data_IF_881379472833
#
_entry.id   IF_881379472833
#
_cell.length_a   1.000
_cell.length_b   1.000
_cell.length_c   1.000
_cell.angle_alpha   90.00
_cell.angle_beta   90.00
_cell.angle_gamma   90.00
#
_symmetry.space_group_name_H-M   'P 1'
#
loop_
_entity.id
_entity.type
_entity.pdbx_description
1 polymer ?
#
# COMPACT_ATOMS: atom_id res chain seq x y z
N UNK A 1 -29.60 -2.79 -24.41
CA UNK A 1 -28.13 -3.22 -24.97
C UNK A 1 -26.99 -2.57 -23.76
N UNK A 2 -27.30 -1.34 -23.36
CA UNK A 2 -25.76 -0.45 -22.84
C UNK A 2 -26.24 -0.51 -21.07
N UNK A 3 -27.48 -0.82 -21.02
CA UNK A 3 -27.90 -1.03 -19.71
C UNK A 3 -27.47 -2.33 -18.77
N UNK A 4 -27.05 -2.84 -19.64
CA UNK A 4 -26.96 -4.76 -19.26
C UNK A 4 -25.68 -4.82 -19.27
N UNK A 5 -24.57 -4.05 -20.25
CA UNK A 5 -23.42 -4.09 -20.31
C UNK A 5 -22.68 -3.19 -19.31
N UNK A 6 -23.49 -2.27 -18.66
CA UNK A 6 -22.99 -1.01 -17.21
C UNK A 6 -23.21 -2.24 -16.16
N UNK A 7 -24.14 -2.85 -16.45
CA UNK A 7 -24.46 -3.74 -14.67
C UNK A 7 -23.67 -4.67 -14.68
N UNK A 8 -23.23 -5.55 -16.10
CA UNK A 8 -22.01 -6.95 -16.08
C UNK A 8 -20.83 -6.00 -15.24
N UNK A 9 -20.46 -4.82 -16.09
CA UNK A 9 -19.01 -4.15 -15.18
C UNK A 9 -19.00 -3.63 -13.77
N UNK A 10 -20.25 -3.27 -13.53
CA UNK A 10 -20.33 -3.10 -11.95
C UNK A 10 -20.13 -3.94 -11.01
N UNK A 11 -20.75 -4.92 -11.77
CA UNK A 11 -20.86 -6.27 -10.83
C UNK A 11 -19.27 -6.84 -10.75
N UNK A 12 -19.08 -6.96 -11.92
CA UNK A 12 -17.56 -7.46 -12.30
C UNK A 12 -16.35 -6.16 -11.17
N UNK A 13 -16.91 -5.01 -11.13
CA UNK A 13 -15.39 -4.44 -10.69
C UNK A 13 -15.95 -4.29 -8.89
N UNK A 14 -17.36 -4.88 -8.28
CA UNK A 14 -17.76 -4.95 -6.67
C UNK A 14 -16.94 -6.04 -6.92
N UNK A 15 -17.07 -7.05 -8.00
CA UNK A 15 -16.47 -8.61 -7.15
C UNK A 15 -14.82 -8.89 -7.16
N UNK A 16 -13.86 -7.72 -8.05
CA UNK A 16 -12.71 -7.43 -7.93
C UNK A 16 -12.18 -6.71 -6.57
N UNK A 17 -12.99 -5.50 -6.30
CA UNK A 17 -13.04 -4.70 -4.92
C UNK A 17 -13.13 -5.59 -3.81
N UNK A 18 -13.93 -6.41 -3.70
CA UNK A 18 -14.38 -7.14 -2.62
C UNK A 18 -12.49 -8.39 -2.42
N UNK A 19 -12.78 -9.09 -3.39
CA UNK A 19 -11.34 -9.81 -3.42
C UNK A 19 -10.17 -9.46 -2.95
N UNK A 20 -10.30 -7.54 -3.25
CA UNK A 20 -8.53 -7.06 -2.89
C UNK A 20 -9.13 -6.53 -1.30
N UNK A 21 -10.30 -6.13 -1.16
CA UNK A 21 -10.42 -5.83 0.18
C UNK A 21 -10.62 -7.03 1.65
N UNK A 22 -10.85 -8.27 0.79
CA UNK A 22 -11.03 -9.51 1.66
C UNK A 22 -9.74 -9.69 2.56
N UNK A 23 -8.22 -9.25 1.65
CA UNK A 23 -7.37 -9.29 2.71
C UNK A 23 -6.89 -8.35 3.16
N UNK A 24 -7.29 -7.36 2.99
CA UNK A 24 -6.48 -5.81 3.41
C UNK A 24 -7.22 -5.72 4.93
N UNK A 25 -6.09 -5.96 5.71
CA UNK A 25 -6.53 -5.44 7.46
C UNK A 25 -5.99 -3.95 7.47
N UNK A 26 -7.30 -3.08 7.96
CA UNK A 26 -6.56 -1.78 8.27
C UNK A 26 -5.91 -1.55 9.17
N UNK A 27 -4.14 -1.77 9.00
CA UNK A 27 -2.99 -1.43 9.45
C UNK A 27 -3.21 0.06 10.01
N UNK A 28 -3.94 0.01 11.47
CA UNK A 28 -3.73 1.25 12.22
C UNK A 28 -2.27 1.35 12.80
N UNK A 29 -1.82 2.70 12.64
CA UNK A 29 -0.53 2.56 13.63
C UNK A 29 -0.72 3.29 14.85
N UNK A 30 0.04 3.49 16.15
CA UNK A 30 -0.33 4.43 17.15
C UNK A 30 0.94 5.23 17.13
N UNK A 31 0.85 6.10 17.80
CA UNK A 31 2.13 7.01 18.41
C UNK A 31 2.79 6.34 18.99
N UNK A 32 4.56 5.91 18.64
CA UNK A 32 5.18 5.19 19.54
C UNK A 32 5.19 3.71 19.09
N UNK A 33 4.49 3.30 18.26
CA UNK A 33 4.92 1.85 17.76
C UNK A 33 5.82 1.84 16.66
N UNK A 34 6.89 0.83 16.87
CA UNK A 34 7.94 0.90 15.42
C UNK A 34 7.51 -0.17 14.25
N UNK A 35 7.72 0.50 12.92
CA UNK A 35 7.61 0.46 12.12
C UNK A 35 8.84 0.42 10.99
N UNK A 36 8.79 -0.72 9.90
CA UNK A 36 9.96 -0.83 9.01
C UNK A 36 9.25 0.19 7.86
N UNK A 37 10.22 1.20 6.92
CA UNK A 37 9.87 1.54 5.98
C UNK A 37 10.66 1.01 4.64
N UNK A 38 9.33 0.62 3.71
CA UNK A 38 9.91 -0.36 2.45
C UNK A 38 10.96 0.82 1.35
N UNK A 39 11.43 0.16 1.22
CA UNK A 39 12.74 0.76 0.18
C UNK A 39 12.02 0.50 -1.35
N UNK A 40 11.80 2.06 -1.88
CA UNK A 40 11.34 2.07 -3.58
C UNK A 40 12.71 2.23 -4.12
N UNK A 41 13.23 1.20 -5.04
CA UNK A 41 14.60 1.99 -5.85
C UNK A 41 14.83 3.83 -5.86
N UNK A 42 13.32 4.00 -6.15
CA UNK A 42 13.20 5.44 -6.74
C UNK A 42 13.08 6.52 -5.61
N UNK A 43 12.63 6.18 -4.32
CA UNK A 43 12.93 7.48 -3.34
C UNK A 43 14.05 7.96 -3.02
N UNK A 44 13.99 9.09 -3.46
CA UNK A 44 15.30 10.43 -3.22
C UNK A 44 15.21 10.84 -4.91
N UNK A 45 15.14 12.35 -4.94
CA UNK A 45 15.00 13.31 -5.88
C UNK A 45 16.78 12.76 -6.34
N UNK A 46 17.16 12.38 -7.36
CA UNK A 46 18.45 12.41 -8.00
C UNK A 46 18.70 11.31 -7.60
N UNK A 47 18.77 9.72 -7.00
CA UNK A 47 19.40 8.83 -6.15
C UNK A 47 18.04 7.76 -6.92
N UNK A 48 18.96 7.10 -8.03
CA UNK A 48 18.26 5.73 -8.45
C UNK A 48 19.02 5.02 -7.56
N UNK A 49 18.82 3.83 -6.57
CA UNK A 49 18.85 2.96 -5.98
C UNK A 49 19.03 1.72 -6.54
N UNK A 50 20.13 1.34 -7.41
CA UNK A 50 20.20 0.37 -8.34
C UNK A 50 20.10 -0.91 -7.28
N UNK A 51 19.00 -1.50 -7.33
CA UNK A 51 18.99 -2.62 -6.33
C UNK A 51 19.64 -3.89 -7.24
N UNK A 52 20.62 -3.97 -6.23
CA UNK A 52 21.50 -5.04 -6.30
C UNK A 52 20.88 -6.42 -5.80
N UNK A 53 21.00 -7.10 -6.37
CA UNK A 53 20.04 -8.78 -5.88
C UNK A 53 20.42 -9.17 -4.45
N UNK A 54 19.80 -9.31 -3.55
CA UNK A 54 19.92 -9.59 -1.90
C UNK A 54 19.77 -7.59 -1.49
N UNK A 55 19.39 -6.71 -2.09
CA UNK A 55 19.32 -5.46 -1.21
C UNK A 55 17.63 -6.00 -0.08
N UNK A 56 18.03 -5.59 0.90
CA UNK A 56 16.72 -5.45 1.83
C UNK A 56 16.05 -4.16 1.50
N UNK A 57 14.34 -5.37 1.43
CA UNK A 57 13.06 -4.50 0.71
C UNK A 57 12.56 -3.23 1.79
N UNK A 58 13.13 -3.41 3.50
CA UNK A 58 12.78 -2.90 4.21
C UNK A 58 13.91 -2.05 5.05
N UNK A 59 13.76 -1.00 5.25
CA UNK A 59 14.96 -0.25 6.59
C UNK A 59 14.23 -0.28 7.93
N UNK A 60 15.37 -0.02 9.16
CA UNK A 60 15.14 -0.22 10.35
C UNK A 60 13.90 0.07 11.03
N UNK A 61 13.83 -0.05 12.16
CA UNK A 61 12.92 0.50 13.14
C UNK A 61 12.80 1.85 13.38
N UNK A 62 11.86 2.62 13.04
CA UNK A 62 11.52 3.98 13.05
C UNK A 62 9.89 3.72 13.83
N UNK A 63 10.30 5.07 14.61
CA UNK A 63 9.09 5.08 15.86
C UNK A 63 8.28 6.25 15.05
N UNK A 64 6.62 5.91 15.17
CA UNK A 64 5.93 6.77 14.36
C UNK A 64 5.57 8.03 15.67
N UNK A 65 6.37 9.28 15.01
CA UNK A 65 6.04 10.53 15.97
C UNK A 65 5.03 11.27 15.87
N UNK A 66 4.09 10.80 14.96
CA UNK A 66 2.79 11.96 14.93
C UNK A 66 1.92 10.81 13.78
N UNK A 67 0.67 10.47 14.16
CA UNK A 67 -0.55 10.04 13.18
C UNK A 67 -0.52 11.35 12.17
N UNK A 68 -0.34 11.24 10.41
CA UNK A 68 -0.58 12.39 9.64
C UNK A 68 -1.87 11.48 8.91
N UNK A 69 -2.99 11.93 9.37
CA UNK A 69 -4.54 11.26 8.53
C UNK A 69 -4.81 9.17 8.54
N UNK A 70 -5.67 9.34 8.50
CA UNK A 70 -6.41 7.73 8.52
C UNK A 70 -5.34 7.11 7.06
N UNK A 71 -4.32 6.43 7.86
CA UNK A 71 -4.02 5.36 6.61
C UNK A 71 -4.82 4.49 5.99
N UNK A 72 -5.65 4.26 5.08
CA UNK A 72 -6.39 3.97 3.95
C UNK A 72 -6.02 2.36 3.48
#
# INVERSE_FOLDING_TARGET
MVKQIQERLRATQSRQKSYADRRRRPLEFEEGEHVFLKVTPTTGVGRVIRAKKLTPRFIGPYQILRRAGLVA
#
